data_IF_656797316867
#
_entry.id   IF_656797316867
#
_cell.length_a   1.000
_cell.length_b   1.000
_cell.length_c   1.000
_cell.angle_alpha   90.00
_cell.angle_beta   90.00
_cell.angle_gamma   90.00
#
_symmetry.space_group_name_H-M   'P 1'
#
loop_
_entity.id
_entity.type
_entity.pdbx_description
1 polymer ?
#
# COMPACT_ATOMS: atom_id res chain seq x y z
N UNK A 1 -7.83 -12.84 -76.83
CA UNK A 1 -7.65 -11.88 -75.90
C UNK A 1 -7.52 -12.18 -74.38
N UNK A 2 -6.59 -12.50 -73.81
CA UNK A 2 -6.52 -12.92 -72.11
C UNK A 2 -6.79 -12.25 -71.70
N UNK A 3 -7.37 -12.12 -70.73
CA UNK A 3 -7.61 -11.55 -69.30
C UNK A 3 -6.95 -10.94 -68.60
N UNK A 4 -5.86 -9.60 -67.99
CA UNK A 4 -4.90 -9.23 -67.27
C UNK A 4 -5.71 -9.23 -65.69
N UNK A 5 -5.19 -10.34 -65.28
CA UNK A 5 -5.36 -10.31 -63.35
C UNK A 5 -4.51 -9.24 -63.16
N UNK A 6 -5.64 -8.12 -62.60
CA UNK A 6 -4.63 -7.04 -61.86
C UNK A 6 -4.67 -7.71 -60.53
N UNK A 7 -3.62 -7.98 -59.88
CA UNK A 7 -3.26 -8.05 -58.13
C UNK A 7 -3.08 -7.02 -57.35
N UNK A 8 -4.28 -6.74 -56.90
CA UNK A 8 -4.05 -5.56 -55.83
C UNK A 8 -2.91 -6.40 -54.48
N UNK A 9 -1.73 -5.77 -54.78
CA UNK A 9 -0.87 -5.74 -53.11
C UNK A 9 -1.29 -4.79 -52.27
N UNK A 10 -2.04 -5.20 -50.86
CA UNK A 10 -2.59 -4.12 -50.15
C UNK A 10 -1.11 -4.15 -49.48
N UNK A 11 -0.50 -2.73 -49.52
CA UNK A 11 0.53 -2.56 -48.41
C UNK A 11 -0.41 -2.24 -47.07
N UNK A 12 0.44 -3.42 -46.30
CA UNK A 12 -0.06 -2.99 -44.83
C UNK A 12 0.72 -1.87 -44.29
N UNK A 13 0.53 -0.73 -44.30
CA UNK A 13 1.33 0.18 -43.24
C UNK A 13 1.43 0.02 -41.89
N UNK A 14 2.40 -0.65 -41.39
CA UNK A 14 2.89 -1.02 -40.08
C UNK A 14 3.35 0.81 -39.53
N UNK A 15 2.36 1.22 -39.10
CA UNK A 15 3.09 2.65 -38.40
C UNK A 15 3.43 1.84 -36.57
N UNK A 16 4.64 2.41 -36.43
CA UNK A 16 5.28 1.98 -35.12
C UNK A 16 4.45 2.51 -34.53
N UNK A 17 3.73 1.90 -33.51
CA UNK A 17 3.06 3.04 -32.03
C UNK A 17 4.26 3.42 -31.82
N UNK A 18 4.33 4.51 -31.59
CA UNK A 18 5.54 5.46 -30.92
C UNK A 18 5.05 4.82 -28.95
N UNK A 19 5.43 4.10 -28.84
CA UNK A 19 5.65 4.04 -27.20
C UNK A 19 5.96 5.69 -26.77
N UNK A 20 5.31 6.51 -25.98
CA UNK A 20 5.63 7.40 -24.96
C UNK A 20 6.55 6.96 -23.94
N UNK A 21 7.70 6.55 -24.10
CA UNK A 21 8.64 6.08 -23.05
C UNK A 21 8.24 7.08 -21.47
N UNK A 22 7.54 6.77 -20.60
CA UNK A 22 7.82 7.65 -19.59
C UNK A 22 8.79 7.40 -18.69
N UNK A 23 9.88 8.26 -18.67
CA UNK A 23 11.08 8.09 -18.04
C UNK A 23 10.76 8.87 -16.43
N UNK A 24 11.06 7.74 -15.59
CA UNK A 24 11.00 7.90 -14.23
C UNK A 24 12.55 8.08 -13.59
N UNK A 25 12.35 9.08 -12.84
CA UNK A 25 13.70 9.29 -11.40
C UNK A 25 13.62 7.96 -10.55
N UNK A 26 12.40 7.56 -10.37
CA UNK A 26 12.30 6.65 -9.74
C UNK A 26 13.15 5.46 -9.65
N UNK A 27 13.95 4.51 -8.37
CA UNK A 27 14.54 3.57 -8.59
C UNK A 27 13.71 2.44 -9.16
N UNK A 28 12.71 2.31 -8.35
CA UNK A 28 11.25 1.60 -8.74
C UNK A 28 10.09 1.85 -9.09
N UNK A 29 9.58 1.19 -9.97
CA UNK A 29 8.37 2.14 -10.21
C UNK A 29 7.84 0.89 -10.91
N UNK A 30 6.52 1.04 -11.00
CA UNK A 30 4.82 0.25 -11.34
C UNK A 30 3.67 1.28 -10.96
N UNK A 31 3.21 0.91 -12.73
CA UNK A 31 1.67 1.54 -12.53
C UNK A 31 0.86 0.60 -13.41
N UNK A 32 -0.12 0.49 -13.00
CA UNK A 32 -0.80 -0.84 -13.60
C UNK A 32 -2.22 0.14 -13.55
N UNK A 33 -3.11 -0.40 -14.58
CA UNK A 33 -4.32 -0.20 -14.60
C UNK A 33 -5.20 -1.51 -14.38
N UNK A 34 -5.73 -1.21 -13.14
CA UNK A 34 -6.49 -2.45 -12.75
C UNK A 34 -7.94 -2.70 -13.51
N UNK A 35 -8.29 -1.89 -13.85
CA UNK A 35 -9.54 -1.83 -15.02
C UNK A 35 -9.41 -2.92 -16.12
N UNK A 36 -7.92 -3.33 -16.56
CA UNK A 36 -7.78 -3.92 -17.85
C UNK A 36 -6.41 -4.95 -17.30
N UNK A 37 -5.60 -4.64 -16.11
CA UNK A 37 -4.92 -5.62 -15.47
C UNK A 37 -3.34 -5.10 -16.72
N UNK A 38 -3.66 -3.79 -17.08
CA UNK A 38 -2.35 -3.34 -18.22
C UNK A 38 -1.34 -2.80 -17.02
N UNK A 39 0.23 -3.02 -17.42
CA UNK A 39 1.28 -2.32 -16.95
C UNK A 39 1.47 -1.50 -17.79
N UNK A 40 1.12 -0.05 -17.57
CA UNK A 40 1.29 1.20 -18.19
C UNK A 40 3.12 1.31 -18.09
N UNK A 41 3.38 1.22 -16.59
CA UNK A 41 4.91 1.42 -16.77
C UNK A 41 5.72 0.26 -15.73
N UNK A 42 6.44 0.25 -15.99
CA UNK A 42 7.80 -0.90 -15.18
C UNK A 42 8.93 -0.27 -15.28
N UNK A 43 9.83 -0.39 -14.07
CA UNK A 43 11.10 -0.47 -13.86
C UNK A 43 11.69 -0.77 -12.60
N UNK A 44 12.24 -2.20 -12.92
CA UNK A 44 13.01 -2.84 -11.49
C UNK A 44 11.76 -2.99 -10.18
N UNK A 45 10.65 -3.47 -10.87
CA UNK A 45 9.54 -3.88 -10.20
C UNK A 45 9.49 -4.73 -9.48
N UNK A 46 10.90 -5.87 -9.97
CA UNK A 46 10.86 -6.90 -8.70
C UNK A 46 12.11 -6.70 -7.91
N UNK A 47 12.87 -5.84 -7.97
CA UNK A 47 13.96 -5.43 -6.97
C UNK A 47 13.81 -5.20 -5.79
N UNK A 48 14.45 -6.19 -4.61
CA UNK A 48 14.10 -6.00 -3.52
C UNK A 48 14.12 -4.50 -2.63
N UNK A 49 13.40 -4.04 -2.18
CA UNK A 49 13.48 -2.66 -1.44
C UNK A 49 13.08 -2.86 0.44
N UNK A 50 13.13 -2.01 1.19
CA UNK A 50 13.02 -1.99 2.39
C UNK A 50 11.47 -0.96 1.74
N UNK A 51 10.39 -1.50 2.45
CA UNK A 51 8.73 -1.47 2.81
C UNK A 51 8.67 0.13 3.30
N UNK A 52 9.31 0.47 4.43
CA UNK A 52 9.28 1.16 5.46
C UNK A 52 7.78 1.23 5.94
N UNK A 53 7.02 2.13 6.19
CA UNK A 53 5.65 2.43 6.41
C UNK A 53 4.63 1.88 5.38
N UNK A 54 4.93 1.50 4.47
CA UNK A 54 4.40 0.78 3.10
C UNK A 54 3.79 -0.87 4.03
N UNK A 55 4.46 -0.91 4.81
CA UNK A 55 4.50 -2.24 5.74
C UNK A 55 3.14 -2.78 5.96
N UNK A 56 2.47 -1.06 6.47
CA UNK A 56 1.28 -1.07 7.55
C UNK A 56 -0.09 -1.38 6.31
N UNK A 57 0.37 -1.56 5.24
CA UNK A 57 -0.90 -1.82 4.28
C UNK A 57 -1.03 -3.34 4.32
N UNK A 58 -0.02 -4.10 4.30
CA UNK A 58 -0.77 -5.28 5.09
C UNK A 58 -0.97 -5.87 6.98
N UNK A 59 -0.77 -4.90 7.54
CA UNK A 59 -0.95 -5.45 9.11
C UNK A 59 -2.31 -4.73 8.43
N UNK A 60 -3.30 -3.39 8.02
CA UNK A 60 -4.38 -2.94 7.64
C UNK A 60 -4.96 -4.44 7.37
N UNK A 61 -4.40 -5.14 6.33
CA UNK A 61 -4.74 -6.19 5.41
C UNK A 61 -5.40 -7.03 6.07
N UNK A 62 -4.35 -7.65 7.30
CA UNK A 62 -4.09 -8.57 8.06
C UNK A 62 -5.84 -8.43 9.11
N UNK A 63 -6.01 -7.05 9.53
CA UNK A 63 -6.99 -6.92 10.49
C UNK A 63 -8.11 -6.87 9.45
N UNK A 64 -8.50 -6.29 8.18
CA UNK A 64 -9.48 -6.73 7.41
C UNK A 64 -9.76 -7.30 7.13
N UNK A 65 -8.96 -8.70 6.66
CA UNK A 65 -9.18 -10.42 6.45
C UNK A 65 -10.04 -11.02 7.76
N UNK A 66 -9.64 -10.56 9.54
CA UNK A 66 -10.48 -10.95 10.52
C UNK A 66 -11.51 -10.35 10.54
N UNK A 67 -11.56 -8.77 10.15
CA UNK A 67 -13.36 -8.42 10.04
C UNK A 67 -14.20 -8.67 9.17
N UNK A 68 -13.89 -9.32 7.97
CA UNK A 68 -14.51 -10.01 7.33
C UNK A 68 -14.94 -11.27 7.34
N UNK A 69 -13.82 -12.01 7.88
CA UNK A 69 -14.57 -13.49 8.71
C UNK A 69 -15.21 -13.21 9.98
N UNK A 70 -15.82 -12.28 10.45
CA UNK A 70 -16.10 -11.81 11.93
C UNK A 70 -15.47 -12.35 13.08
N UNK A 71 -14.16 -12.75 12.89
CA UNK A 71 -13.32 -12.86 13.98
C UNK A 71 -12.90 -11.76 14.53
N UNK A 72 -12.86 -10.71 14.34
CA UNK A 72 -12.08 -9.10 14.86
C UNK A 72 -13.50 -8.24 14.47
N UNK A 73 -13.56 -7.25 15.61
CA UNK A 73 -14.61 -6.40 14.59
C UNK A 73 -14.23 -4.86 14.82
N UNK A 74 -14.57 -3.69 14.45
CA UNK A 74 -14.10 -2.86 14.48
C UNK A 74 -14.40 -1.77 15.99
N UNK A 75 -15.08 -2.20 16.57
CA UNK A 75 -15.64 -1.52 18.10
C UNK A 75 -15.03 -2.60 18.91
N UNK A 76 -14.11 -3.67 19.01
CA UNK A 76 -13.23 -4.18 19.56
C UNK A 76 -12.46 -2.83 20.33
N UNK A 77 -11.89 -3.67 21.74
CA UNK A 77 -11.21 -2.45 22.15
C UNK A 77 -9.92 -3.37 22.70
N UNK A 78 -8.51 -2.59 21.89
CA UNK A 78 -6.97 -3.59 22.64
C UNK A 78 -6.91 -2.72 23.54
N UNK A 79 -5.74 -3.60 24.58
CA UNK A 79 -4.85 -2.67 25.48
C UNK A 79 -3.72 -2.34 25.03
N UNK A 80 -3.67 -1.23 25.39
CA UNK A 80 -2.17 0.02 24.60
C UNK A 80 -0.96 -0.81 25.33
N UNK A 81 -0.10 -1.74 24.64
CA UNK A 81 1.10 -2.25 26.22
C UNK A 81 2.33 -0.89 25.88
N UNK A 82 3.22 -0.81 27.14
CA UNK A 82 4.45 -0.13 26.95
C UNK A 82 5.17 0.05 25.91
N UNK A 83 5.24 -1.81 25.36
CA UNK A 83 6.13 -1.48 23.49
C UNK A 83 5.41 -0.59 23.00
N UNK A 84 3.88 -0.76 22.43
CA UNK A 84 3.04 -0.19 21.58
C UNK A 84 3.29 1.33 21.73
N UNK A 85 3.25 2.14 23.38
CA UNK A 85 3.32 3.33 23.74
C UNK A 85 4.62 4.29 23.48
N UNK A 86 5.89 3.40 23.87
CA UNK A 86 7.55 3.60 23.74
C UNK A 86 7.83 3.46 22.31
N UNK A 87 6.98 3.29 21.62
CA UNK A 87 7.63 3.05 20.11
C UNK A 87 8.11 4.37 19.20
N UNK A 88 8.93 4.47 18.57
CA UNK A 88 9.39 5.66 17.99
C UNK A 88 8.85 6.26 16.72
N UNK A 89 9.07 7.18 16.29
CA UNK A 89 9.00 7.66 14.85
C UNK A 89 7.06 8.28 14.76
N UNK A 90 7.05 7.97 13.24
CA UNK A 90 5.53 8.37 13.54
C UNK A 90 4.01 7.63 14.32
N UNK A 91 3.25 8.75 15.25
CA UNK A 91 2.80 8.19 16.41
C UNK A 91 1.27 8.52 16.49
N UNK A 92 0.60 7.96 16.58
CA UNK A 92 -1.16 8.18 16.97
C UNK A 92 -1.30 8.69 18.24
N UNK A 93 -0.65 8.47 19.21
CA UNK A 93 -0.30 9.25 20.62
C UNK A 93 -1.47 8.77 21.28
N UNK A 94 -1.46 7.22 21.35
CA UNK A 94 -2.29 6.16 22.16
C UNK A 94 -1.35 5.96 23.67
N UNK A 95 -1.80 6.25 24.37
CA UNK A 95 -1.66 6.31 25.99
C UNK A 95 -1.39 4.45 26.80
N UNK A 96 -0.52 4.65 27.19
CA UNK A 96 -0.22 3.30 27.95
C UNK A 96 -1.56 2.68 29.37
N UNK A 97 -1.73 1.75 28.77
CA UNK A 97 -2.94 1.09 30.17
C UNK A 97 -4.47 1.64 29.64
N UNK A 98 -4.55 2.45 28.61
CA UNK A 98 -5.75 2.54 27.82
C UNK A 98 -6.23 1.87 26.72
N UNK A 99 -7.56 2.00 26.21
CA UNK A 99 -7.98 0.56 25.34
C UNK A 99 -8.63 1.88 24.41
N UNK A 100 -7.81 1.28 23.04
CA UNK A 100 -8.04 1.79 21.87
C UNK A 100 -9.37 0.73 20.79
N UNK A 101 -9.91 1.07 20.10
CA UNK A 101 -10.66 0.71 19.24
C UNK A 101 -10.12 0.20 18.03
N UNK A 102 -10.14 -0.70 17.56
CA UNK A 102 -9.70 -1.07 16.35
C UNK A 102 -9.85 -0.66 14.93
N UNK A 103 -11.02 0.26 15.04
CA UNK A 103 -10.80 1.15 14.11
C UNK A 103 -9.92 2.52 14.47
N UNK A 104 -10.30 3.04 15.71
CA UNK A 104 -9.14 4.22 15.73
C UNK A 104 -7.69 3.70 15.41
N UNK A 105 -7.34 2.27 15.87
CA UNK A 105 -6.19 2.15 15.38
C UNK A 105 -5.63 2.44 13.74
N UNK A 106 -6.64 1.26 13.19
CA UNK A 106 -6.54 1.23 11.87
C UNK A 106 -6.22 2.74 11.36
N UNK A 107 -7.15 3.91 11.73
CA UNK A 107 -7.31 5.35 10.91
C UNK A 107 -5.50 5.40 11.46
N UNK A 108 -5.42 5.91 12.66
CA UNK A 108 -4.07 5.96 12.91
C UNK A 108 -2.84 5.06 11.92
N UNK A 109 -3.30 4.11 11.91
CA UNK A 109 -1.93 3.29 10.78
C UNK A 109 -2.27 3.91 9.55
N UNK A 110 -3.27 4.16 9.23
CA UNK A 110 -3.50 4.64 7.48
C UNK A 110 -3.50 5.72 7.32
N UNK A 111 -4.07 6.83 8.29
CA UNK A 111 -3.77 8.14 7.79
C UNK A 111 -2.02 8.74 8.43
N UNK A 112 -2.17 8.55 9.77
CA UNK A 112 -1.07 8.95 10.27
C UNK A 112 0.49 8.34 10.24
N UNK A 113 -0.20 7.40 9.95
CA UNK A 113 1.57 5.97 9.84
C UNK A 113 1.28 5.53 11.32
N UNK A 114 0.86 5.93 12.61
CA UNK A 114 1.30 5.68 13.87
C UNK A 114 2.11 4.24 13.92
N UNK A 115 3.14 4.17 14.03
CA UNK A 115 3.60 2.63 14.67
C UNK A 115 3.47 2.24 15.86
N UNK A 116 2.92 3.17 17.22
CA UNK A 116 2.41 2.64 18.39
C UNK A 116 0.93 2.15 18.18
N UNK A 117 0.27 2.78 17.16
CA UNK A 117 -1.12 1.67 16.79
C UNK A 117 -0.88 0.43 15.86
N UNK A 118 -0.15 0.52 15.36
CA UNK A 118 0.64 -0.77 14.42
C UNK A 118 1.13 -2.25 15.41
N UNK A 119 1.71 -1.79 16.64
CA UNK A 119 1.65 -2.68 17.58
C UNK A 119 0.51 -3.05 18.10
N UNK A 120 0.24 -1.97 19.04
CA UNK A 120 -0.89 -1.95 19.37
C UNK A 120 -2.27 -2.84 18.65
N UNK A 121 -2.02 -2.30 17.78
CA UNK A 121 -3.11 -3.50 17.02
C UNK A 121 -2.53 -4.73 16.52
N UNK A 122 -1.24 -5.07 16.48
CA UNK A 122 -0.91 -6.36 16.27
C UNK A 122 -0.64 -7.61 17.47
N UNK A 123 -0.35 -6.91 18.74
CA UNK A 123 -0.66 -7.60 20.04
C UNK A 123 -1.90 -7.81 20.33
N UNK A 124 -2.69 -6.95 20.19
CA UNK A 124 -3.81 -7.02 20.29
C UNK A 124 -4.83 -8.47 19.88
N UNK A 125 -4.39 -8.63 18.08
CA UNK A 125 -4.66 -9.49 17.65
C UNK A 125 -4.32 -10.99 17.70
N UNK A 126 -3.26 -10.81 17.54
CA UNK A 126 -2.40 -11.68 17.64
C UNK A 126 -1.45 -12.11 18.77
N UNK A 127 -1.68 -11.46 20.22
CA UNK A 127 -0.78 -11.65 21.50
C UNK A 127 0.44 -11.31 21.64
N UNK A 128 0.84 -11.28 20.33
CA UNK A 128 2.59 -10.25 20.18
C UNK A 128 2.84 -10.11 18.42
N UNK A 129 3.84 -8.98 18.30
CA UNK A 129 4.07 -8.65 17.38
C UNK A 129 4.59 -9.40 16.30
N UNK A 130 5.71 -10.04 16.97
CA UNK A 130 6.24 -11.47 16.18
C UNK A 130 5.21 -12.36 15.85
N UNK A 131 4.18 -13.34 16.14
CA UNK A 131 3.37 -13.64 16.06
C UNK A 131 2.42 -13.34 14.77
N UNK A 132 2.00 -11.86 15.25
CA UNK A 132 1.60 -11.24 13.50
C UNK A 132 2.05 -11.14 12.34
N UNK A 133 3.62 -10.72 12.55
CA UNK A 133 4.43 -10.86 11.43
C UNK A 133 4.41 -12.14 10.65
N UNK A 134 3.75 -13.53 11.55
CA UNK A 134 3.77 -14.73 10.88
C UNK A 134 2.68 -14.53 10.24
N UNK A 135 1.53 -13.94 10.66
CA UNK A 135 0.27 -14.02 9.86
C UNK A 135 0.13 -13.21 8.74
N UNK A 136 1.51 -12.16 8.58
CA UNK A 136 1.27 -11.27 7.69
C UNK A 136 2.05 -11.67 6.25
N UNK A 137 3.09 -12.75 6.48
CA UNK A 137 3.69 -13.65 5.82
C UNK A 137 2.81 -14.47 5.43
N UNK A 138 1.99 -15.25 6.18
CA UNK A 138 1.27 -16.59 5.70
C UNK A 138 0.24 -15.71 4.88
N UNK A 139 -0.34 -14.40 5.10
CA UNK A 139 -1.77 -13.96 3.91
C UNK A 139 -0.58 -13.45 3.12
N UNK A 140 0.68 -13.32 3.24
CA UNK A 140 1.38 -12.43 1.80
C UNK A 140 1.34 -13.89 1.23
N UNK A 141 1.79 -14.73 1.46
CA UNK A 141 1.71 -16.61 0.48
C UNK A 141 0.52 -16.56 -0.24
N UNK A 142 -0.38 -16.59 0.87
CA UNK A 142 -1.99 -17.03 0.55
C UNK A 142 -2.36 -15.69 -0.93
N UNK A 143 -1.95 -14.77 -0.81
CA UNK A 143 -2.06 -13.43 -2.55
C UNK A 143 -1.17 -13.49 -2.97
N UNK A 144 -0.56 -14.58 -3.00
CA UNK A 144 0.64 -14.42 -3.67
C UNK A 144 1.92 -14.10 -3.77
N UNK A 145 2.42 -12.94 -2.72
CA UNK A 145 3.75 -12.30 -2.84
C UNK A 145 4.87 -13.37 -2.83
N UNK A 146 6.00 -13.32 -3.29
CA UNK A 146 6.91 -13.86 -3.95
C UNK A 146 8.41 -13.34 -3.52
N UNK A 147 8.35 -12.36 -3.29
CA UNK A 147 10.00 -11.21 -2.47
C UNK A 147 9.30 -10.34 -1.57
N UNK A 148 8.97 -10.85 -0.23
CA UNK A 148 8.40 -10.38 0.24
C UNK A 148 8.51 -11.02 1.60
N UNK A 149 9.10 -10.04 2.86
CA UNK A 149 9.68 -11.15 4.22
C UNK A 149 9.02 -9.70 5.31
N UNK A 150 8.09 -9.73 6.07
CA UNK A 150 7.82 -8.76 7.30
C UNK A 150 8.42 -9.95 8.41
N UNK A 151 9.14 -8.31 9.33
CA UNK A 151 9.91 -9.42 10.34
C UNK A 151 9.15 -8.15 11.52
N UNK A 152 8.29 -7.11 11.38
CA UNK A 152 7.39 -5.92 12.32
C UNK A 152 6.29 -5.60 11.72
N UNK A 153 5.40 -5.18 12.58
CA UNK A 153 3.86 -4.31 12.22
C UNK A 153 4.39 -3.32 11.59
N UNK A 154 5.25 -2.35 11.64
CA UNK A 154 5.21 -0.94 11.06
C UNK A 154 5.80 -0.54 10.04
N UNK A 155 6.94 -1.49 9.78
CA UNK A 155 8.21 -1.24 8.82
C UNK A 155 9.25 -0.16 9.46
N UNK A 156 9.68 -0.80 10.96
CA UNK A 156 10.45 -0.44 11.24
C UNK A 156 11.96 -0.94 10.90
N UNK A 157 12.81 -0.67 10.81
CA UNK A 157 14.25 -1.05 9.90
C UNK A 157 14.24 -2.39 10.71
N UNK A 158 14.42 -3.06 9.60
CA UNK A 158 15.26 -4.63 9.66
C UNK A 158 15.78 -5.31 8.59
N UNK A 159 17.34 -5.79 8.18
CA UNK A 159 17.81 -6.54 7.18
C UNK A 159 16.56 -7.03 6.40
N UNK A 160 16.10 -8.05 7.42
CA UNK A 160 15.36 -9.44 6.84
C UNK A 160 13.85 -8.25 6.58
N UNK A 161 13.49 -7.28 6.76
CA UNK A 161 12.08 -6.54 5.99
C UNK A 161 12.44 -6.62 4.87
N UNK A 162 11.93 -6.89 4.19
CA UNK A 162 12.05 -6.42 2.45
C UNK A 162 10.90 -6.67 1.59
N UNK A 163 10.52 -6.42 0.33
CA UNK A 163 9.54 -6.06 -0.57
C UNK A 163 9.74 -5.90 -1.54
N UNK A 164 8.64 -5.54 -2.43
CA UNK A 164 8.95 -5.48 -4.04
C UNK A 164 8.04 -4.32 -4.60
N UNK A 165 7.96 -3.72 -5.87
CA UNK A 165 6.73 -3.03 -6.23
C UNK A 165 5.76 -3.66 -6.69
N UNK A 166 6.09 -4.85 -7.32
CA UNK A 166 5.26 -5.96 -7.91
C UNK A 166 4.38 -6.30 -6.59
N UNK A 167 5.14 -6.55 -5.44
CA UNK A 167 4.28 -7.42 -3.67
C UNK A 167 3.26 -6.12 -3.47
N UNK A 168 3.66 -4.67 -3.25
CA UNK A 168 3.23 -3.77 -2.91
C UNK A 168 1.61 -3.67 -4.01
N UNK A 169 1.87 -3.86 -5.14
CA UNK A 169 0.94 -3.65 -6.15
C UNK A 169 -0.21 -4.89 -6.04
N UNK A 170 0.30 -6.07 -5.67
CA UNK A 170 -0.77 -7.08 -5.13
C UNK A 170 -1.50 -6.87 -3.98
N UNK A 171 -0.63 -6.18 -2.50
CA UNK A 171 -1.58 -6.23 -1.45
C UNK A 171 -2.46 -5.28 -1.79
N UNK A 172 -2.21 -3.91 -2.46
CA UNK A 172 -3.03 -3.08 -2.79
C UNK A 172 -4.34 -3.37 -3.40
N UNK A 173 -4.60 -4.31 -4.91
CA UNK A 173 -5.03 -4.77 -5.53
C UNK A 173 -5.94 -5.85 -4.85
N UNK A 174 -5.27 -6.28 -4.41
CA UNK A 174 -6.32 -7.77 -2.77
C UNK A 174 -6.91 -6.83 -2.34
N UNK A 175 -6.22 -5.54 -1.55
CA UNK A 175 -7.27 -4.62 -0.62
C UNK A 175 -8.53 -4.17 -1.29
N UNK A 176 -8.30 -4.08 -2.42
CA UNK A 176 -9.36 -2.84 -2.92
C UNK A 176 -10.39 -3.87 -3.71
N UNK A 177 -9.88 -5.51 -4.30
CA UNK A 177 -10.84 -6.36 -4.54
C UNK A 177 -11.89 -7.34 -3.68
N UNK A 178 -11.28 -7.32 -2.72
CA UNK A 178 -11.78 -8.41 -1.47
C UNK A 178 -12.02 -7.60 -0.30
N UNK A 179 -11.96 -6.07 -0.39
CA UNK A 179 -12.07 -5.20 1.17
C UNK A 179 -12.71 -3.70 0.83
N UNK A 180 -13.45 -3.81 -0.09
CA UNK A 180 -13.90 -2.38 -0.58
C UNK A 180 -14.18 -1.37 -0.03
N UNK A 181 -15.27 -1.62 0.88
CA UNK A 181 -15.68 -0.46 2.29
C UNK A 181 -14.35 -0.91 3.25
N UNK A 182 -13.88 -1.43 3.47
CA UNK A 182 -12.26 -0.85 4.70
C UNK A 182 -11.67 -0.26 3.83
N UNK A 183 -11.53 -0.63 2.73
CA UNK A 183 -10.45 0.35 2.22
C UNK A 183 -10.87 1.82 1.88
N UNK A 184 -11.81 1.99 2.04
CA UNK A 184 -12.63 3.77 1.89
C UNK A 184 -12.00 4.22 3.24
N UNK A 185 -11.26 3.40 3.69
CA UNK A 185 -10.29 4.45 5.30
C UNK A 185 -9.12 5.26 4.61
N UNK A 186 -8.34 4.79 3.26
CA UNK A 186 -7.08 5.18 3.02
C UNK A 186 -7.54 6.99 2.07
N UNK A 187 -8.95 6.77 1.82
CA UNK A 187 -9.46 8.17 1.23
C UNK A 187 -9.70 8.87 2.33
N UNK A 188 -9.67 9.28 3.38
CA UNK A 188 -9.65 9.87 4.35
C UNK A 188 -8.59 10.74 4.51
N UNK A 189 -9.17 11.93 4.42
CA UNK A 189 -7.92 12.84 4.73
C UNK A 189 -7.02 13.16 5.69
N UNK A 190 -7.89 13.00 6.77
CA UNK A 190 -7.97 13.88 8.38
C UNK A 190 -8.52 12.71 9.53
N UNK A 191 -8.31 12.03 9.98
CA UNK A 191 -9.01 12.51 11.65
C UNK A 191 -8.40 12.74 12.95
N UNK A 192 -9.54 12.81 13.99
CA UNK A 192 -9.17 13.47 15.22
C UNK A 192 -9.15 12.01 16.64
N UNK A 193 -8.11 11.90 16.85
CA UNK A 193 -8.31 10.98 17.95
C UNK A 193 -7.55 11.87 19.35
N UNK A 194 -8.12 11.58 20.44
CA UNK A 194 -7.96 12.47 21.48
C UNK A 194 -7.32 14.30 21.40
N UNK A 195 -8.23 14.11 20.90
CA UNK A 195 -8.71 16.22 20.64
C UNK A 195 -7.42 16.52 19.83
N UNK A 196 -6.69 15.44 18.98
CA UNK A 196 -5.45 15.40 18.20
C UNK A 196 -5.99 15.57 16.85
N UNK A 197 -5.94 16.38 15.80
CA UNK A 197 -6.34 16.06 14.52
C UNK A 197 -5.02 15.80 14.17
N UNK A 198 -4.72 14.84 12.75
CA UNK A 198 -4.51 14.29 12.68
C UNK A 198 -4.48 13.69 10.88
N UNK A 199 -3.06 14.62 10.11
CA UNK A 199 -3.54 14.86 8.48
C UNK A 199 -3.12 13.37 7.96
N UNK A 200 -3.63 13.17 6.73
CA UNK A 200 -3.10 11.91 6.17
C UNK A 200 -1.62 12.32 5.87
N UNK A 201 -1.14 11.39 5.71
CA UNK A 201 0.40 11.66 4.37
C UNK A 201 0.48 11.64 3.42
N UNK A 202 -0.09 10.93 2.17
CA UNK A 202 -0.43 10.88 1.26
C UNK A 202 -0.88 12.04 0.42
N UNK A 203 0.14 12.47 0.05
CA UNK A 203 0.19 14.49 -0.96
C UNK A 203 -0.92 13.85 -1.96
N UNK A 204 -1.08 12.36 -2.82
CA UNK A 204 -1.93 12.71 -3.49
C UNK A 204 -3.21 12.62 -3.29
N UNK A 205 -4.05 12.59 -2.30
CA UNK A 205 -5.26 12.67 -1.77
C UNK A 205 -5.77 14.56 -2.07
N UNK A 206 -5.05 15.20 -1.95
CA UNK A 206 -4.47 16.74 -1.82
C UNK A 206 -4.49 17.30 -3.44
N UNK A 207 -3.64 16.29 -4.18
CA UNK A 207 -2.89 17.52 -5.69
C UNK A 207 -3.64 16.64 -6.53
N UNK A 208 -4.13 15.29 -6.26
CA UNK A 208 -4.40 14.39 -7.77
C UNK A 208 -5.84 14.01 -7.51
N UNK A 209 -6.93 14.38 -8.63
CA UNK A 209 -8.14 14.26 -8.67
C UNK A 209 -8.35 12.69 -8.74
N UNK A 210 -9.39 12.69 -7.58
CA UNK A 210 -9.66 11.09 -8.19
C UNK A 210 -8.72 10.22 -7.12
N UNK A 211 -7.57 10.50 -6.36
CA UNK A 211 -7.27 9.60 -5.85
C UNK A 211 -7.64 9.65 -4.28
N UNK A 212 -7.85 8.15 -3.90
CA UNK A 212 -8.20 7.52 -2.96
C UNK A 212 -7.42 6.43 -1.53
N UNK A 213 -6.17 6.47 -1.99
CA UNK A 213 -4.95 5.05 -1.23
C UNK A 213 -3.69 6.06 -1.81
N UNK A 214 -3.05 5.22 -1.47
CA UNK A 214 -2.71 3.98 -0.43
C UNK A 214 -1.87 4.48 0.95
N UNK A 215 -0.58 4.15 0.23
CA UNK A 215 0.49 4.84 1.56
C UNK A 215 1.78 5.07 1.43
N UNK A 216 2.44 6.05 2.15
CA UNK A 216 3.82 6.25 1.83
C UNK A 216 4.56 5.85 2.99
N UNK A 217 5.76 5.57 2.71
CA UNK A 217 6.58 5.18 3.29
C UNK A 217 8.04 5.54 3.08
N UNK A 218 9.03 6.08 4.57
CA UNK A 218 10.20 6.87 4.53
C UNK A 218 11.41 6.27 5.68
N UNK A 219 12.13 5.96 4.92
CA UNK A 219 13.91 5.78 6.16
C UNK A 219 14.77 5.71 5.23
N UNK A 220 15.85 6.27 6.13
CA UNK A 220 17.06 6.88 5.65
C UNK A 220 17.77 6.01 4.46
N UNK A 221 17.35 4.18 4.98
CA UNK A 221 17.80 2.94 4.16
C UNK A 221 16.86 2.93 2.69
N UNK A 222 15.70 3.08 2.62
CA UNK A 222 14.82 3.45 2.14
C UNK A 222 14.91 3.86 0.53
N UNK A 223 14.80 5.53 1.20
CA UNK A 223 14.27 6.50 1.18
C UNK A 223 12.85 6.77 1.45
N UNK A 224 12.24 7.51 -0.16
CA UNK A 224 10.70 8.15 -0.02
C UNK A 224 10.34 6.95 -0.74
N UNK A 225 8.61 6.07 -0.51
CA UNK A 225 8.08 5.55 -0.90
C UNK A 225 6.56 6.17 -1.55
N UNK A 226 5.87 5.44 -2.18
CA UNK A 226 4.52 5.72 -2.14
C UNK A 226 3.75 4.42 -3.23
N UNK A 227 2.59 4.30 -2.35
CA UNK A 227 1.40 3.63 -3.25
C UNK A 227 0.24 4.32 -3.01
N UNK A 228 -0.08 4.58 -4.54
CA UNK A 228 -0.71 5.25 -4.75
C UNK A 228 -2.19 4.60 -5.32
N UNK A 229 -3.56 4.92 -5.24
CA UNK A 229 -4.46 4.72 -6.66
C UNK A 229 -4.89 5.68 -6.74
N UNK A 230 -5.93 5.96 -7.78
CA UNK A 230 -7.12 7.03 -8.27
C UNK A 230 -7.54 5.91 -9.28
N UNK A 231 -9.40 6.80 -9.23
CA UNK A 231 -10.01 6.17 -10.10
C UNK A 231 -10.72 7.58 -10.97
N UNK A 232 -10.49 7.31 -11.93
CA UNK A 232 -11.21 8.33 -12.86
C UNK A 232 -12.34 7.88 -14.09
N UNK A 233 -13.46 7.76 -13.94
CA UNK A 233 -14.71 7.38 -14.63
C UNK A 233 -14.70 6.18 -14.31
N UNK A 234 -14.12 4.52 -15.40
CA UNK A 234 -14.57 3.88 -14.97
C UNK A 234 -13.02 3.08 -15.04
N UNK A 235 -12.13 3.91 -15.07
CA UNK A 235 -10.93 3.30 -14.69
C UNK A 235 -10.14 3.50 -13.26
N UNK A 236 -10.25 2.95 -12.68
CA UNK A 236 -9.14 2.62 -11.24
C UNK A 236 -7.52 2.25 -11.74
N UNK A 237 -6.48 3.23 -11.37
CA UNK A 237 -5.21 3.02 -11.12
C UNK A 237 -4.83 2.76 -10.50
N UNK A 238 -3.37 2.07 -10.29
CA UNK A 238 -2.37 1.48 -8.77
C UNK A 238 -1.27 2.15 -9.78
N UNK A 239 -0.27 2.95 -8.41
CA UNK A 239 1.06 3.19 -8.99
C UNK A 239 1.94 2.75 -7.46
N UNK A 240 3.19 2.14 -7.83
CA UNK A 240 3.93 2.48 -6.89
C UNK A 240 5.31 3.05 -7.31
N UNK A 241 6.35 3.91 -6.59
CA UNK A 241 7.27 4.69 -7.07
C UNK A 241 8.34 4.41 -5.23
N UNK A 242 9.43 4.27 -5.42
CA UNK A 242 10.81 4.45 -4.63
C UNK A 242 11.34 5.34 -5.65
N UNK A 243 12.08 6.35 -4.38
CA UNK A 243 13.16 7.29 -4.74
C UNK A 243 13.89 7.26 -3.74
N UNK A 244 15.14 8.10 -4.12
CA UNK A 244 16.31 8.71 -2.84
C UNK A 244 16.25 9.21 -2.07
N UNK A 245 15.34 10.40 -2.96
CA UNK A 245 15.00 11.69 -2.46
C UNK A 245 13.12 12.43 -2.26
N UNK A 246 13.20 13.27 -1.51
CA UNK A 246 11.56 13.85 -1.48
C UNK A 246 11.00 14.28 -2.74
N UNK A 247 9.87 13.73 -3.03
CA UNK A 247 9.16 13.92 -4.65
C UNK A 247 9.21 15.53 -4.26
N UNK A 248 9.48 16.31 -5.39
CA UNK A 248 8.89 18.00 -5.48
C UNK A 248 7.61 17.72 -6.15
N UNK A 249 7.20 17.32 -5.33
CA UNK A 249 5.21 17.66 -6.24
C UNK A 249 5.39 18.80 -6.77
#
# INVERSE_FOLDING_TARGET
KKPLNLLFIAIIILFPKQSLTIESLAKTALVIDLSTNEVLLEKNSKAKTYPSSMTKMMTALVAFEKIKNGTLSLDQEFLVSKKAWKMGGSKMFIEVDKRVKVYDLLLGIIVQSGNDASIALAEGISGSEEIFAIEMNNLGKKIGLTETNFTNSSGWPDDNHYTTAEDLAKIAQYTIENHYELYQMYKLSDFTYSGIKQDNRNPLLYTFEGSDGFKTGYTEAAGYGLVGSAERGDRLSLIHISEPTRLSL
#
